data_IF_606466515361
#
_entry.id   IF_606466515361
#
_cell.length_a   1.000
_cell.length_b   1.000
_cell.length_c   1.000
_cell.angle_alpha   90.00
_cell.angle_beta   90.00
_cell.angle_gamma   90.00
#
_symmetry.space_group_name_H-M   'P 1'
#
loop_
_entity.id
_entity.type
_entity.pdbx_description
1 polymer ?
#
# COMPACT_ATOMS: atom_id res chain seq x y z
N UNK A 1 3.10 -14.02 14.80
CA UNK A 1 2.97 -12.77 13.84
C UNK A 1 3.20 -13.53 12.39
N UNK A 2 2.54 -12.94 11.25
CA UNK A 2 3.35 -13.52 9.68
C UNK A 2 3.97 -12.22 9.33
N UNK A 3 3.69 -10.98 9.48
CA UNK A 3 4.20 -10.26 8.71
C UNK A 3 4.24 -8.63 9.57
N UNK A 4 4.90 -7.77 9.12
CA UNK A 4 4.88 -6.48 10.09
C UNK A 4 4.94 -5.23 8.92
N UNK A 5 3.41 -4.72 9.37
CA UNK A 5 3.33 -3.51 8.55
C UNK A 5 3.67 -2.41 9.17
N UNK A 6 4.05 -0.97 8.68
CA UNK A 6 4.24 0.30 8.89
C UNK A 6 4.34 1.20 8.08
N UNK A 7 4.56 2.30 8.16
CA UNK A 7 4.09 3.25 7.14
C UNK A 7 5.38 4.39 7.29
N UNK A 8 5.50 5.50 6.80
CA UNK A 8 6.28 6.75 7.28
C UNK A 8 6.03 7.68 8.15
N UNK A 9 4.67 7.36 8.54
CA UNK A 9 4.59 8.18 9.24
C UNK A 9 4.74 7.52 10.85
N UNK A 10 5.21 5.93 11.47
CA UNK A 10 5.39 5.48 12.49
C UNK A 10 7.17 6.30 12.91
N UNK A 11 7.81 6.94 12.17
CA UNK A 11 8.88 6.97 12.36
C UNK A 11 10.04 6.58 13.08
N UNK A 12 10.43 5.08 12.20
CA UNK A 12 10.87 4.20 13.00
C UNK A 12 12.17 3.78 11.33
N UNK A 13 12.34 4.77 11.00
CA UNK A 13 13.02 4.39 9.75
C UNK A 13 14.59 4.40 9.84
N UNK A 14 15.45 4.51 11.50
CA UNK A 14 15.93 4.09 11.85
C UNK A 14 16.53 2.52 12.86
N UNK A 15 15.15 2.57 12.78
CA UNK A 15 15.03 1.11 13.61
C UNK A 15 14.43 -0.27 12.52
N UNK A 16 14.34 0.55 11.04
CA UNK A 16 14.26 -0.81 10.23
C UNK A 16 14.63 -1.84 9.32
N UNK A 17 16.10 -1.48 10.22
CA UNK A 17 17.20 -2.56 9.70
C UNK A 17 16.62 -3.44 11.03
N UNK A 18 16.33 -3.04 12.32
CA UNK A 18 16.41 -3.99 13.14
C UNK A 18 15.12 -5.32 13.19
N UNK A 19 13.78 -4.22 13.13
CA UNK A 19 12.69 -4.90 12.31
C UNK A 19 12.80 -5.77 11.62
N UNK A 20 14.07 -5.44 10.65
CA UNK A 20 13.40 -6.54 9.25
C UNK A 20 14.43 -8.08 9.66
N UNK A 21 15.51 -7.56 10.95
CA UNK A 21 16.29 -8.91 10.92
C UNK A 21 15.63 -9.61 12.21
N UNK A 22 14.47 -9.25 12.63
CA UNK A 22 13.30 -9.98 13.42
C UNK A 22 12.79 -11.10 12.61
N UNK A 23 13.26 -11.44 10.76
CA UNK A 23 12.87 -12.51 10.42
C UNK A 23 11.61 -12.60 9.58
N UNK A 24 10.57 -11.20 9.91
CA UNK A 24 9.24 -11.79 9.31
C UNK A 24 9.23 -10.67 8.18
N UNK A 25 8.29 -10.84 6.77
CA UNK A 25 8.57 -10.08 5.85
C UNK A 25 7.86 -8.55 6.64
N UNK A 26 8.66 -7.59 5.94
CA UNK A 26 7.80 -6.36 6.68
C UNK A 26 7.45 -5.37 5.08
N UNK A 27 5.83 -4.75 5.55
CA UNK A 27 5.55 -4.33 4.32
C UNK A 27 5.45 -2.52 5.13
N UNK A 28 5.60 -2.32 3.45
CA UNK A 28 5.85 -0.66 4.35
C UNK A 28 5.05 0.12 3.13
N UNK A 29 4.42 0.91 3.64
CA UNK A 29 3.49 2.13 3.03
C UNK A 29 4.27 3.96 2.92
N UNK A 30 4.63 3.73 1.93
CA UNK A 30 5.59 5.61 1.60
C UNK A 30 4.70 6.60 1.35
N UNK A 31 3.20 6.41 1.30
CA UNK A 31 2.67 7.19 0.97
C UNK A 31 2.66 7.68 -0.86
N UNK A 32 2.02 9.17 -0.34
CA UNK A 32 2.87 9.99 -1.49
C UNK A 32 4.24 10.98 -1.23
N UNK A 33 5.23 10.65 -0.33
CA UNK A 33 5.95 11.36 0.34
C UNK A 33 7.08 10.89 0.03
N UNK A 34 8.12 10.30 -0.86
CA UNK A 34 9.12 9.63 -0.53
C UNK A 34 10.31 10.50 -1.25
N UNK A 35 11.23 10.30 -0.86
CA UNK A 35 12.58 10.84 -1.90
C UNK A 35 13.60 9.55 -2.47
N UNK A 36 14.17 10.02 -3.48
CA UNK A 36 15.46 8.72 -3.46
C UNK A 36 15.97 8.13 -2.57
N UNK A 37 16.81 9.13 -1.46
CA UNK A 37 17.53 8.73 -0.29
C UNK A 37 16.66 7.80 0.40
N UNK A 38 15.38 8.46 0.83
CA UNK A 38 14.58 7.02 1.64
C UNK A 38 14.13 6.42 0.95
N UNK A 39 14.02 5.74 -0.40
CA UNK A 39 13.89 4.91 -0.84
C UNK A 39 15.11 3.22 -0.16
N UNK A 40 15.97 4.58 -0.95
CA UNK A 40 17.25 3.49 -0.67
C UNK A 40 17.78 3.05 0.96
N UNK A 41 17.24 4.11 1.45
CA UNK A 41 17.25 3.53 3.02
C UNK A 41 16.25 2.52 3.70
N UNK A 42 15.19 2.68 3.01
CA UNK A 42 13.99 1.42 3.25
C UNK A 42 13.81 -0.34 2.41
N UNK A 43 14.22 0.29 1.72
CA UNK A 43 13.27 -1.03 0.43
C UNK A 43 14.83 -1.82 0.68
N UNK A 44 15.88 -1.81 1.03
CA UNK A 44 16.81 -3.23 0.92
C UNK A 44 16.09 -4.07 2.47
N UNK A 45 15.10 -3.70 3.36
CA UNK A 45 14.90 -4.31 4.43
C UNK A 45 13.50 -4.60 4.40
N UNK A 46 12.80 -4.27 3.33
CA UNK A 46 11.01 -4.21 3.20
C UNK A 46 11.12 -5.91 1.92
N UNK A 47 9.63 -5.87 1.83
CA UNK A 47 9.28 -7.10 0.96
C UNK A 47 8.06 -6.65 0.23
N UNK A 48 7.19 -5.73 0.80
CA UNK A 48 6.19 -5.29 0.03
C UNK A 48 6.08 -3.65 0.29
N UNK A 49 6.16 -2.67 -0.69
CA UNK A 49 6.00 -1.69 -0.80
C UNK A 49 4.40 -1.02 -1.34
N UNK A 50 4.62 -0.11 -0.92
CA UNK A 50 2.75 0.60 -1.57
C UNK A 50 3.55 2.17 -1.39
N UNK A 51 3.33 2.38 -2.39
CA UNK A 51 3.17 4.23 -3.12
C UNK A 51 1.80 4.69 -3.10
N UNK A 52 1.69 5.78 -3.09
CA UNK A 52 0.50 6.66 -3.54
C UNK A 52 0.53 7.43 -5.06
N UNK A 53 0.73 7.01 -5.84
CA UNK A 53 1.23 7.58 -7.84
C UNK A 53 -0.39 8.56 -8.30
N UNK A 54 -1.51 8.77 -7.42
CA UNK A 54 -2.46 9.27 -8.20
C UNK A 54 -1.63 10.94 -8.71
N UNK A 55 -0.75 11.34 -7.78
CA UNK A 55 -0.05 12.32 -9.00
C UNK A 55 0.50 12.62 -9.62
N UNK A 56 0.81 11.46 -10.09
CA UNK A 56 2.08 11.08 -10.97
C UNK A 56 1.20 10.84 -12.57
N UNK A 57 1.96 10.95 -13.40
CA UNK A 57 1.58 10.14 -15.17
C UNK A 57 2.06 8.90 -14.93
N UNK A 58 1.67 8.12 -16.00
CA UNK A 58 1.77 6.57 -16.23
C UNK A 58 3.46 6.18 -16.15
N UNK A 59 3.75 7.17 -17.14
CA UNK A 59 5.75 6.92 -17.25
C UNK A 59 6.41 7.58 -15.89
N UNK A 60 6.57 8.38 -15.02
CA UNK A 60 6.52 8.57 -13.83
C UNK A 60 5.94 7.42 -13.43
N UNK A 61 4.94 7.00 -12.53
CA UNK A 61 4.46 6.03 -11.45
C UNK A 61 5.36 4.54 -11.77
N UNK A 62 5.25 4.09 -13.27
CA UNK A 62 6.01 2.96 -13.85
C UNK A 62 7.37 3.16 -13.52
N UNK A 63 8.29 4.33 -13.69
CA UNK A 63 9.38 4.78 -13.36
C UNK A 63 9.83 4.45 -12.01
N UNK A 64 8.75 5.10 -11.07
CA UNK A 64 9.01 5.30 -9.22
C UNK A 64 9.10 3.98 -9.03
N UNK A 65 8.15 3.14 -9.46
CA UNK A 65 7.40 1.45 -8.94
C UNK A 65 8.67 0.64 -9.54
N UNK A 66 9.35 0.38 -10.75
CA UNK A 66 10.64 0.19 -11.02
C UNK A 66 11.88 0.70 -10.39
N UNK A 67 12.08 1.75 -9.74
CA UNK A 67 13.19 1.89 -9.21
C UNK A 67 13.11 1.04 -7.65
N UNK A 68 12.06 1.42 -7.24
CA UNK A 68 11.83 0.52 -5.95
C UNK A 68 12.01 -1.01 -6.10
N UNK A 69 11.39 -1.45 -7.28
CA UNK A 69 12.05 -2.82 -7.28
C UNK A 69 13.85 -3.13 -7.58
N UNK A 70 14.28 -2.37 -8.03
CA UNK A 70 15.29 -2.27 -8.53
C UNK A 70 16.37 -2.29 -7.02
N UNK A 71 15.61 -1.89 -6.27
CA UNK A 71 16.17 -1.64 -4.89
C UNK A 71 15.96 -3.13 -3.89
N UNK A 72 15.37 -3.89 -3.95
CA UNK A 72 15.20 -4.95 -3.99
C UNK A 72 13.82 -5.47 -3.30
N UNK A 73 12.40 -4.50 -3.48
CA UNK A 73 11.45 -5.05 -3.15
C UNK A 73 10.26 -5.83 -4.12
N UNK A 74 10.22 -7.32 -3.73
CA UNK A 74 9.37 -8.28 -4.91
C UNK A 74 8.41 -7.76 -5.50
N UNK A 75 7.06 -6.88 -3.90
CA UNK A 75 5.96 -6.47 -4.51
C UNK A 75 5.90 -5.22 -4.54
N UNK A 76 5.64 -4.27 -5.53
CA UNK A 76 5.49 -3.32 -5.56
C UNK A 76 3.96 -2.87 -5.74
N UNK A 77 3.37 -1.93 -4.86
CA UNK A 77 2.13 -1.43 -5.31
C UNK A 77 2.55 0.20 -5.63
N UNK A 78 0.95 0.41 -6.36
CA UNK A 78 0.69 2.08 -6.65
C UNK A 78 -0.62 2.26 -6.87
N UNK A 79 -1.06 2.89 -6.33
CA UNK A 79 -2.42 3.35 -6.02
C UNK A 79 -2.00 4.56 -6.92
N UNK A 80 -3.54 4.90 -7.44
CA UNK A 80 -4.23 5.85 -7.85
C UNK A 80 -5.33 6.46 -7.88
N UNK A 81 -5.75 6.45 -6.60
CA UNK A 81 -7.50 6.92 -6.14
C UNK A 81 -8.22 6.12 -6.85
N UNK A 82 -9.32 7.01 -6.96
CA UNK A 82 -10.35 6.92 -8.24
C UNK A 82 -10.27 5.61 -9.29
N UNK A 83 -8.89 5.46 -9.57
CA UNK A 83 -8.77 5.49 -11.25
C UNK A 83 -8.02 3.62 -11.11
N UNK A 84 -7.69 3.58 -9.61
CA UNK A 84 -7.51 1.74 -9.06
C UNK A 84 -6.12 1.84 -8.88
N UNK A 85 -5.53 0.72 -9.32
CA UNK A 85 -4.23 0.05 -8.49
C UNK A 85 -3.34 -0.84 -9.31
N UNK A 86 -1.85 -0.96 -9.17
CA UNK A 86 -1.02 -1.36 -10.20
C UNK A 86 -0.16 -2.00 -9.37
N UNK A 87 0.46 -3.59 -9.66
CA UNK A 87 1.34 -3.81 -8.69
C UNK A 87 2.10 -4.47 -9.87
N UNK A 88 3.20 -4.07 -9.42
CA UNK A 88 5.03 -4.68 -10.28
C UNK A 88 5.32 -5.90 -9.39
N UNK A 89 4.82 -7.49 -10.11
CA UNK A 89 5.60 -8.62 -9.86
C UNK A 89 6.27 -9.16 -11.04
N UNK A 90 7.80 -9.82 -10.42
CA UNK A 90 8.45 -10.50 -11.54
C UNK A 90 8.46 -9.63 -12.79
N UNK A 91 8.91 -8.10 -12.91
CA UNK A 91 8.62 -7.09 -14.00
C UNK A 91 7.44 -7.17 -14.57
N UNK A 92 6.35 -7.54 -14.51
CA UNK A 92 5.09 -7.76 -15.05
C UNK A 92 4.71 -6.45 -14.15
N UNK A 93 3.69 -5.53 -14.51
CA UNK A 93 2.76 -4.70 -14.33
C UNK A 93 1.46 -5.08 -14.59
N UNK A 94 0.74 -5.30 -13.60
CA UNK A 94 -0.81 -5.92 -13.77
C UNK A 94 -1.78 -4.53 -12.96
N UNK A 95 -2.59 -4.45 -13.50
CA UNK A 95 -3.61 -3.54 -13.65
C UNK A 95 -5.05 -4.18 -12.80
N UNK A 96 -5.53 -3.51 -11.98
CA UNK A 96 -7.00 -3.65 -10.83
C UNK A 96 -7.52 -2.41 -10.90
N UNK A 97 -8.79 -2.21 -11.15
CA UNK A 97 -9.63 -0.58 -10.70
C UNK A 97 -10.17 -0.84 -10.18
N UNK A 98 -10.46 0.65 -8.82
CA UNK A 98 -11.03 1.18 -7.60
C UNK A 98 -12.74 -0.13 -8.23
N UNK A 99 -13.19 0.14 -6.92
CA UNK A 99 -14.06 -0.32 -6.87
C UNK A 99 -14.75 1.15 -6.49
N UNK A 100 -15.75 1.88 -7.19
CA UNK A 100 -16.82 2.71 -7.06
C UNK A 100 -17.35 2.75 -5.56
N UNK A 101 -17.39 3.96 -4.65
CA UNK A 101 -18.01 3.64 -3.80
C UNK A 101 -19.55 4.49 -3.65
N UNK A 102 -20.02 4.01 -3.10
CA UNK A 102 -21.95 4.09 -2.58
C UNK A 102 -21.47 6.00 -2.67
N UNK A 103 -20.99 6.06 -1.51
CA UNK A 103 -21.13 7.83 -1.46
C UNK A 103 -19.28 7.43 -0.54
N UNK A 104 -18.84 8.97 -1.26
CA UNK A 104 -17.56 9.76 -0.72
C UNK A 104 -17.86 10.57 0.42
N UNK A 105 -17.55 10.15 1.87
CA UNK A 105 -17.33 10.70 2.88
C UNK A 105 -16.25 11.99 3.22
N UNK A 106 -15.19 10.50 3.42
CA UNK A 106 -14.01 11.00 3.95
C UNK A 106 -12.97 9.89 3.51
N UNK A 107 -11.65 9.94 2.60
CA UNK A 107 -11.01 9.53 1.80
C UNK A 107 -9.80 9.16 2.83
N UNK A 108 -9.42 9.42 4.05
CA UNK A 108 -8.64 9.19 4.87
C UNK A 108 -8.66 7.54 5.63
N UNK A 109 -7.71 6.89 5.63
CA UNK A 109 -7.47 5.71 5.99
C UNK A 109 -8.09 4.32 5.28
N UNK A 110 -8.49 5.36 3.40
CA UNK A 110 -8.62 4.57 2.08
C UNK A 110 -7.63 3.67 1.95
N UNK A 111 -5.91 3.92 1.86
CA UNK A 111 -4.74 3.99 1.46
C UNK A 111 -4.70 2.62 2.22
N UNK A 112 -4.73 2.77 3.45
CA UNK A 112 -4.19 1.89 4.60
C UNK A 112 -4.89 0.58 4.84
N UNK A 113 -6.65 1.51 4.58
CA UNK A 113 -7.53 -0.31 4.39
C UNK A 113 -7.41 -0.92 3.72
N UNK A 114 -7.18 -0.65 2.15
CA UNK A 114 -6.77 -1.38 1.10
C UNK A 114 -5.52 -2.38 1.01
N UNK A 115 -4.22 -1.17 1.95
CA UNK A 115 -3.03 -2.69 2.02
C UNK A 115 -2.97 -3.02 3.27
N UNK A 116 -3.79 -2.75 3.79
CA UNK A 116 -3.94 -3.97 4.88
C UNK A 116 -4.80 -5.32 4.42
N UNK A 117 -5.88 -4.84 3.63
CA UNK A 117 -6.61 -5.52 3.23
C UNK A 117 -5.77 -6.59 2.58
N UNK A 118 -5.27 -6.18 1.36
CA UNK A 118 -4.30 -7.06 0.24
C UNK A 118 -3.65 -7.77 1.01
N UNK A 119 -2.81 -7.49 2.01
CA UNK A 119 -1.42 -7.96 2.89
C UNK A 119 -2.76 -9.15 3.54
N UNK A 120 -3.27 -9.11 4.06
CA UNK A 120 -4.31 -10.16 5.31
C UNK A 120 -4.89 -11.02 4.07
N UNK A 121 -5.34 -10.57 2.93
CA UNK A 121 -5.85 -11.35 2.12
C UNK A 121 -4.82 -12.34 1.04
N UNK A 122 -3.82 -12.47 1.15
CA UNK A 122 -2.24 -13.37 0.86
C UNK A 122 -2.28 -13.80 1.55
N UNK A 123 -2.03 -13.34 2.77
CA UNK A 123 -1.58 -14.52 4.38
C UNK A 123 -2.92 -15.29 4.27
N UNK A 124 -3.90 -15.42 4.17
CA UNK A 124 -4.74 -16.13 4.34
C UNK A 124 -4.94 -17.41 3.63
N UNK A 125 -4.43 -17.37 2.39
CA UNK A 125 -4.07 -17.95 1.21
C UNK A 125 -2.60 -18.64 1.35
N UNK A 126 -1.69 -17.75 1.63
CA UNK A 126 -0.36 -18.31 1.41
C UNK A 126 0.79 -18.34 2.78
N UNK A 127 1.43 -19.43 3.21
CA UNK A 127 2.63 -18.97 3.98
C UNK A 127 3.17 -17.81 3.92
N UNK A 128 3.45 -16.71 4.96
CA UNK A 128 4.20 -16.29 4.81
C UNK A 128 5.62 -15.83 3.72
N UNK A 129 6.15 -16.94 3.49
CA UNK A 129 7.50 -17.02 3.20
C UNK A 129 6.91 -16.68 1.71
N UNK A 130 5.99 -16.97 1.31
CA UNK A 130 5.04 -15.94 -0.33
C UNK A 130 6.06 -14.54 -0.37
N UNK A 131 5.91 -14.21 0.45
CA UNK A 131 6.58 -12.75 0.79
C UNK A 131 8.04 -12.88 0.53
N UNK A 132 8.85 -13.69 1.00
CA UNK A 132 10.27 -13.65 1.21
C UNK A 132 11.11 -14.05 0.40
N UNK A 133 9.99 -15.08 -0.88
CA UNK A 133 11.05 -15.64 -2.12
C UNK A 133 10.07 -15.14 -3.29
N UNK A 134 11.05 -14.27 -4.23
CA UNK A 134 10.36 -14.14 -5.83
C UNK A 134 10.42 -15.56 -6.31
N UNK A 135 9.16 -16.55 -5.70
CA UNK A 135 8.38 -17.69 -5.90
C UNK A 135 8.38 -17.73 -7.71
N UNK A 136 9.27 -18.94 -7.65
CA UNK A 136 8.69 -18.85 -9.52
C UNK A 136 7.85 -18.44 -9.85
N UNK A 137 7.12 -17.97 -10.94
CA UNK A 137 6.07 -17.84 -11.51
C UNK A 137 5.06 -18.80 -11.68
N UNK A 138 3.96 -18.84 -10.55
CA UNK A 138 3.10 -19.91 -10.85
C UNK A 138 1.98 -19.35 -11.43
N UNK A 139 1.09 -19.40 -12.29
CA UNK A 139 -0.06 -18.62 -12.81
C UNK A 139 -0.71 -18.31 -11.70
N UNK A 140 -0.80 -18.94 -11.08
CA UNK A 140 -1.94 -18.58 -9.40
C UNK A 140 -1.18 -18.19 -8.29
N UNK A 141 -0.09 -17.23 -8.81
CA UNK A 141 0.42 -16.41 -7.64
C UNK A 141 -0.31 -14.74 -8.28
N UNK A 142 -0.11 -14.81 -10.01
CA UNK A 142 -0.74 -13.44 -10.16
C UNK A 142 -2.38 -13.61 -10.37
N UNK A 143 -2.83 -14.58 -9.94
CA UNK A 143 -4.09 -14.60 -9.94
C UNK A 143 -4.34 -14.27 -8.46
N UNK A 144 -3.64 -14.69 -7.44
CA UNK A 144 -4.35 -14.25 -6.22
C UNK A 144 -3.89 -12.41 -5.93
N UNK A 145 -2.77 -12.42 -6.51
CA UNK A 145 -2.76 -11.18 -6.70
C UNK A 145 -3.66 -10.09 -6.81
N UNK A 146 -4.53 -10.20 -8.00
CA UNK A 146 -5.36 -9.82 -8.69
C UNK A 146 -6.41 -9.61 -7.78
N UNK A 147 -6.58 -10.48 -7.15
CA UNK A 147 -7.83 -11.27 -5.88
C UNK A 147 -7.55 -10.30 -4.58
N UNK A 148 -6.57 -9.99 -3.97
CA UNK A 148 -6.22 -9.12 -3.01
C UNK A 148 -6.07 -7.83 -3.42
N UNK A 149 -5.81 -7.56 -4.55
CA UNK A 149 -5.88 -5.73 -4.99
C UNK A 149 -7.69 -5.54 -5.14
N UNK A 150 -8.09 -5.97 -5.60
CA UNK A 150 -9.84 -6.15 -5.79
C UNK A 150 -9.91 -6.40 -4.63
N UNK A 151 -10.18 -7.46 -3.64
CA UNK A 151 -10.42 -7.09 -2.14
C UNK A 151 -9.93 -5.54 -1.48
N UNK A 152 -8.89 -5.37 -1.19
CA UNK A 152 -8.50 -4.30 -1.30
C UNK A 152 -9.30 -2.90 -1.65
N UNK A 153 -9.41 -2.63 -2.94
CA UNK A 153 -10.25 -1.86 -3.72
C UNK A 153 -11.55 -1.87 -3.16
N UNK A 154 -12.46 -2.99 -2.52
CA UNK A 154 -13.55 -3.04 -2.50
C UNK A 154 -13.42 -2.82 -0.89
N UNK A 155 -12.76 -2.86 0.32
CA UNK A 155 -12.57 -2.45 1.62
C UNK A 155 -12.25 -0.81 1.36
N UNK A 156 -11.48 -0.78 1.29
CA UNK A 156 -11.27 0.82 0.57
C UNK A 156 -12.36 1.77 0.21
N UNK A 157 -13.25 0.99 -0.67
CA UNK A 157 -14.38 1.96 -1.16
C UNK A 157 -15.39 2.21 0.17
N UNK A 158 -15.33 1.08 0.42
CA UNK A 158 -16.62 1.48 2.14
C UNK A 158 -15.93 2.14 3.64
N UNK A 159 -14.72 2.19 3.33
CA UNK A 159 -13.97 3.18 3.98
C UNK A 159 -14.23 4.61 3.87
N UNK A 160 -14.26 4.78 2.27
CA UNK A 160 -14.77 6.13 1.89
C UNK A 160 -16.38 6.65 2.29
N UNK A 161 -16.94 5.50 2.48
CA UNK A 161 -18.21 6.29 2.76
C UNK A 161 -18.26 6.41 4.28
N UNK A 162 -17.46 6.08 5.00
CA UNK A 162 -17.95 6.92 6.71
C UNK A 162 -16.60 7.92 6.92
N UNK A 163 -16.75 8.67 8.31
CA UNK A 163 -16.24 9.87 8.09
C UNK A 163 -14.98 9.85 9.27
N UNK A 164 -13.43 10.30 9.22
CA UNK A 164 -12.28 9.78 9.97
C UNK A 164 -12.42 8.51 9.82
N UNK A 165 -11.48 7.68 9.06
CA UNK A 165 -10.81 6.56 9.11
C UNK A 165 -11.57 5.17 9.95
N UNK A 166 -12.37 4.75 9.45
CA UNK A 166 -12.81 3.78 10.15
C UNK A 166 -14.40 4.17 10.69
N UNK A 167 -14.66 5.48 11.00
CA UNK A 167 -15.67 6.00 11.58
C UNK A 167 -15.66 6.66 12.91
N UNK A 168 -14.54 7.00 13.18
CA UNK A 168 -14.52 6.90 14.49
C UNK A 168 -13.04 8.41 15.11
N UNK A 169 -14.16 8.85 13.89
CA UNK A 169 -13.08 10.24 13.94
C UNK A 169 -13.62 11.36 14.68
N UNK A 170 -12.54 11.98 15.57
CA UNK A 170 -12.93 12.75 16.88
C UNK A 170 -12.53 14.25 16.41
N UNK A 171 -13.11 15.20 16.57
CA UNK A 171 -13.20 16.91 16.41
C UNK A 171 -11.61 16.93 17.43
N UNK A 172 -10.69 17.65 16.58
CA UNK A 172 -9.67 17.81 17.25
C UNK A 172 -9.79 19.33 18.10
N UNK A 173 -10.17 19.78 19.32
CA UNK A 173 -10.29 20.54 20.05
C UNK A 173 -9.85 21.79 20.17
N UNK A 174 -9.99 22.89 19.31
CA UNK A 174 -9.22 24.23 19.24
C UNK A 174 -8.93 24.55 18.02
N UNK A 175 -9.57 23.56 16.91
CA UNK A 175 -9.91 23.81 15.56
C UNK A 175 -11.41 24.30 15.33
N UNK A 176 -11.23 25.56 14.61
CA UNK A 176 -12.07 26.27 13.87
C UNK A 176 -12.23 25.85 12.62
N UNK A 177 -13.37 24.32 12.66
CA UNK A 177 -13.41 24.24 10.83
C UNK A 177 -14.24 25.21 10.46
N UNK A 178 -13.96 26.06 9.75
CA UNK A 178 -14.05 27.31 8.85
C UNK A 178 -15.30 26.65 7.95
N UNK A 179 -16.43 26.47 8.17
CA UNK A 179 -17.56 25.98 7.35
C UNK A 179 -17.46 27.53 6.25
N UNK A 180 -16.39 27.88 5.51
CA UNK A 180 -16.81 28.76 4.08
C UNK A 180 -16.22 27.99 3.28
N UNK A 181 -17.51 27.84 2.85
CA UNK A 181 -18.21 27.61 0.96
C UNK A 181 -19.56 26.75 0.83
N UNK A 182 -20.11 28.40 1.23
CA UNK A 182 -21.34 28.87 -0.49
C UNK A 182 -20.37 28.33 -1.57
#
# INVERSE_FOLDING_TARGET
>A
FDLIYTNLNAYIDDDIEEIASLGLPVAFDFSNRWTDEYLKKICPHIKVAMLSCAHLSDKEREREMNKVKELGVPFVLGTIGEAGSYILYHGEMMYEKAVKAESIMDTMGAGDSYFATFLTYILRHKDPEFFKEESKDDGNAKELLKKAMQAGAEFASKICGVEGAFGYGMPIAGRIIDNRNN
#
